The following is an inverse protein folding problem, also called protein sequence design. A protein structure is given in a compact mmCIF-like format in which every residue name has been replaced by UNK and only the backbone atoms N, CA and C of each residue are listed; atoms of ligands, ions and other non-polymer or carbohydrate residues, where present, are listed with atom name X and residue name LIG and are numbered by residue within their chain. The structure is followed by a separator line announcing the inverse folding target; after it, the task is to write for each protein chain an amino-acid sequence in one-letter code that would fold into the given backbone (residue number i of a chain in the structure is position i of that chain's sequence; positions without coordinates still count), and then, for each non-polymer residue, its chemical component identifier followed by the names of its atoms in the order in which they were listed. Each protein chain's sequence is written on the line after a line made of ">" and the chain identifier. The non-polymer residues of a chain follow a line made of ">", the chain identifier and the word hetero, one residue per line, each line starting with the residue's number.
data_IF_513423632030
#
_entry.id   IF_513423632030
#
_cell.length_a   1.000
_cell.length_b   1.000
_cell.length_c   1.000
_cell.angle_alpha   90.00
_cell.angle_beta   90.00
_cell.angle_gamma   90.00
#
_symmetry.space_group_name_H-M   'P 1'
#
loop_
_entity.id
_entity.type
_entity.pdbx_description
1 polymer ?
#
# COMPACT_ATOMS: atom_id res chain seq x y z
N UNK A 1 2.34 -5.90 -26.82
CA UNK A 1 4.05 -5.33 -26.52
C UNK A 1 3.55 -4.83 -25.63
N UNK A 2 3.82 -5.62 -23.98
CA UNK A 2 3.69 -4.94 -22.43
C UNK A 2 4.19 -3.37 -22.85
N UNK A 3 4.50 -2.76 -22.48
CA UNK A 3 5.26 -0.94 -22.07
C UNK A 3 5.69 -1.39 -20.83
N UNK A 4 7.13 -1.15 -20.99
CA UNK A 4 7.94 -1.52 -19.68
C UNK A 4 7.50 0.17 -18.74
N UNK A 5 7.67 -0.01 -17.31
CA UNK A 5 7.70 0.98 -16.72
C UNK A 5 8.63 2.16 -16.58
N UNK A 6 9.82 1.76 -17.31
CA UNK A 6 11.17 2.22 -17.46
C UNK A 6 11.21 3.17 -18.71
N UNK A 7 9.98 3.00 -19.64
CA UNK A 7 9.96 3.54 -20.54
C UNK A 7 8.59 4.96 -20.98
N UNK A 8 8.15 4.99 -19.51
CA UNK A 8 7.32 5.76 -19.42
C UNK A 8 8.04 7.25 -18.77
N UNK A 9 7.53 8.63 -19.03
CA UNK A 9 8.43 9.50 -18.40
C UNK A 9 7.01 10.05 -17.51
N UNK A 10 7.02 10.40 -16.36
CA UNK A 10 6.62 11.48 -15.06
C UNK A 10 5.84 10.14 -14.16
N UNK A 11 4.98 10.55 -13.16
CA UNK A 11 4.34 9.73 -12.56
C UNK A 11 3.21 8.50 -12.68
N UNK A 12 3.51 7.52 -12.64
CA UNK A 12 3.31 6.15 -12.77
C UNK A 12 1.90 5.82 -11.61
N UNK A 13 0.88 6.06 -12.32
CA UNK A 13 -0.67 5.41 -11.69
C UNK A 13 -0.79 4.16 -11.68
N UNK A 14 -0.88 3.24 -10.94
CA UNK A 14 -1.24 1.80 -11.09
C UNK A 14 -2.23 1.09 -10.32
N UNK A 15 -3.03 0.26 -10.59
CA UNK A 15 -4.30 0.16 -10.06
C UNK A 15 -4.49 -1.69 -9.83
N UNK A 16 -4.94 -2.13 -9.83
CA UNK A 16 -5.48 -3.44 -9.41
C UNK A 16 -4.85 -4.15 -8.23
N UNK A 17 -4.17 -3.98 -7.40
CA UNK A 17 -3.29 -4.19 -5.81
C UNK A 17 -4.49 -3.29 -5.22
N UNK A 18 -5.05 -2.44 -5.26
CA UNK A 18 -6.07 -1.75 -4.52
C UNK A 18 -5.59 -1.97 -2.69
N UNK A 19 -4.48 -1.18 -2.79
CA UNK A 19 -3.81 -1.09 -1.00
C UNK A 19 -4.27 -0.44 0.26
N UNK A 20 -4.73 -0.88 1.01
CA UNK A 20 -4.71 -1.02 1.90
C UNK A 20 -3.83 -0.92 3.44
N UNK A 21 -4.01 -0.75 4.35
CA UNK A 21 -3.04 -0.48 5.76
C UNK A 21 -3.89 -1.16 7.20
N UNK A 22 -3.23 -2.40 7.56
CA UNK A 22 -3.96 -2.39 8.75
C UNK A 22 -3.24 -1.69 10.06
N UNK A 23 -3.91 -1.31 11.07
CA UNK A 23 -3.45 -0.67 12.14
C UNK A 23 -4.26 -1.43 13.30
N UNK A 24 -3.09 -1.80 14.33
CA UNK A 24 -3.69 -2.21 15.64
C UNK A 24 -3.60 -1.48 16.96
N UNK A 25 -4.80 -1.51 17.90
CA UNK A 25 -4.62 -0.91 18.76
C UNK A 25 -3.86 -1.73 19.76
N UNK A 26 -3.54 -0.99 21.28
CA UNK A 26 -3.36 -1.89 22.30
C UNK A 26 -4.22 -2.94 22.73
N UNK A 27 -5.22 -2.93 22.67
CA UNK A 27 -6.62 -3.22 23.31
C UNK A 27 -6.66 -4.71 22.07
N UNK A 28 -5.79 -5.02 20.97
CA UNK A 28 -6.05 -6.04 20.27
C UNK A 28 -6.80 -5.56 19.35
N UNK A 29 -7.20 -4.92 19.34
CA UNK A 29 -8.53 -4.37 18.18
C UNK A 29 -7.63 -4.17 16.60
N UNK A 30 -8.00 -4.47 15.42
CA UNK A 30 -7.43 -4.00 14.40
C UNK A 30 -8.41 -3.43 13.24
N UNK A 31 -8.14 -2.42 12.72
CA UNK A 31 -8.91 -1.77 12.09
C UNK A 31 -8.23 -1.52 10.33
N UNK A 32 -8.99 -1.32 9.50
CA UNK A 32 -8.21 -1.70 7.90
C UNK A 32 -8.66 -0.34 7.61
N UNK A 33 -8.00 0.42 6.67
CA UNK A 33 -7.48 1.26 5.97
C UNK A 33 -7.45 1.42 4.48
N UNK A 34 -8.86 1.32 3.64
CA UNK A 34 -7.64 1.84 2.19
C UNK A 34 -6.70 3.11 2.05
N UNK A 35 -5.82 2.68 1.24
CA UNK A 35 -4.96 3.96 1.22
C UNK A 35 -4.24 4.27 -0.49
N UNK A 36 -4.34 4.95 -0.48
CA UNK A 36 -3.24 5.48 -1.49
C UNK A 36 -1.88 5.25 -1.20
N UNK A 37 -1.11 4.02 -2.04
CA UNK A 37 0.56 3.87 -1.58
C UNK A 37 1.60 4.57 -2.42
N UNK A 38 2.06 5.11 -1.56
CA UNK A 38 2.95 5.80 -2.91
C UNK A 38 4.50 5.74 -2.53
N UNK A 39 5.37 5.64 -3.84
CA UNK A 39 7.10 5.19 -3.44
C UNK A 39 7.53 5.20 -4.67
N UNK A 40 8.65 5.57 -4.81
CA UNK A 40 9.57 5.05 -5.91
C UNK A 40 9.58 3.56 -6.44
N UNK A 41 9.63 3.81 -7.99
CA UNK A 41 10.11 2.56 -8.87
C UNK A 41 11.38 3.19 -9.82
N UNK A 42 12.18 2.64 -9.76
CA UNK A 42 13.24 2.86 -11.10
C UNK A 42 13.36 3.98 -11.42
N UNK A 43 13.46 4.61 -9.90
CA UNK A 43 13.67 6.28 -9.88
C UNK A 43 12.32 7.35 -10.63
N UNK A 44 11.57 6.61 -10.23
CA UNK A 44 9.64 7.32 -10.57
C UNK A 44 9.01 7.49 -9.30
N UNK A 45 8.21 8.14 -9.71
CA UNK A 45 6.99 8.21 -8.45
C UNK A 45 6.49 7.52 -8.86
N UNK A 46 5.66 6.30 -8.25
CA UNK A 46 4.43 5.24 -8.42
C UNK A 46 3.69 5.73 -7.04
N UNK A 47 2.45 5.65 -8.10
CA UNK A 47 0.99 5.92 -6.78
C UNK A 47 0.08 4.98 -7.44
N UNK A 48 0.34 3.57 -6.04
CA UNK A 48 -0.73 3.02 -6.37
C UNK A 48 -2.04 3.22 -5.67
N UNK A 49 -3.56 3.13 -6.28
CA UNK A 49 -4.81 3.53 -6.43
C UNK A 49 -5.50 2.37 -4.98
N UNK A 50 -6.44 2.96 -4.23
CA UNK A 50 -6.98 2.23 -3.52
C UNK A 50 -8.42 1.79 -4.77
N UNK A 51 -9.05 0.74 -4.07
CA UNK A 51 -10.12 0.26 -4.72
C UNK A 51 -11.76 1.20 -4.61
N UNK A 52 -11.59 1.55 -5.54
CA UNK A 52 -13.50 2.57 -5.89
C UNK A 52 -14.37 1.93 -5.05
N UNK A 53 -14.18 0.62 -5.14
CA UNK A 53 -15.82 -0.11 -4.87
C UNK A 53 -15.51 -0.16 -3.16
N UNK A 54 -16.97 0.31 -2.76
CA UNK A 54 -16.63 0.34 -1.01
C UNK A 54 -16.96 -1.57 -0.48
N UNK A 55 -16.90 -2.29 -1.42
CA UNK A 55 -17.29 -3.78 -0.74
C UNK A 55 -15.39 -4.31 -0.45
N UNK A 56 -14.73 -4.06 -2.23
CA UNK A 56 -13.63 -4.28 -1.94
C UNK A 56 -12.77 -4.26 -1.02
N UNK A 57 -12.31 -4.71 -0.11
CA UNK A 57 -11.60 -4.36 1.11
C UNK A 57 -9.95 -4.23 0.73
N UNK A 58 -9.42 -4.38 -0.30
CA UNK A 58 -7.98 -4.28 -0.60
C UNK A 58 -7.09 -5.34 -0.34
N UNK A 59 -6.31 -4.93 -0.59
CA UNK A 59 -4.72 -6.09 0.36
C UNK A 59 -4.31 -5.25 0.94
N UNK A 60 -3.69 -5.76 2.03
CA UNK A 60 -2.91 -5.54 3.19
C UNK A 60 -1.88 -5.51 3.31
N UNK A 61 -1.06 -4.48 2.73
CA UNK A 61 0.36 -4.18 2.14
C UNK A 61 1.37 -4.15 3.17
N UNK A 62 0.55 -3.91 4.56
CA UNK A 62 2.02 -4.10 6.04
C UNK A 62 1.54 -5.31 5.85
N UNK A 63 0.83 -6.24 5.80
CA UNK A 63 1.39 -7.73 6.49
C UNK A 63 1.23 -8.59 5.33
N UNK A 64 0.70 -8.17 4.21
CA UNK A 64 1.28 -9.63 2.99
C UNK A 64 2.92 -9.73 2.60
N UNK A 65 3.07 -10.99 2.14
CA UNK A 65 4.02 -11.15 1.42
C UNK A 65 4.38 -10.95 0.06
N UNK A 66 5.80 -10.41 -0.39
CA UNK A 66 5.81 -9.91 -1.71
C UNK A 66 5.70 -10.86 -2.67
N UNK A 67 5.58 -12.35 -2.10
CA UNK A 67 4.87 -12.88 -3.17
C UNK A 67 3.25 -13.50 -3.35
N UNK A 68 2.89 -12.74 -2.66
CA UNK A 68 1.13 -12.48 -2.81
C UNK A 68 0.74 -11.14 -3.03
N UNK A 69 1.47 -10.67 -3.84
CA UNK A 69 0.96 -9.16 -4.54
C UNK A 69 0.78 -9.47 -6.20
N UNK A 70 -0.10 -8.99 -6.63
CA UNK A 70 -0.53 -9.60 -7.80
C UNK A 70 0.65 -8.88 -9.03
N UNK A 71 0.60 -7.95 -8.66
CA UNK A 71 1.60 -6.98 -9.60
C UNK A 71 3.28 -7.28 -9.61
N UNK A 72 3.38 -7.97 -10.77
CA UNK A 72 5.08 -8.27 -10.80
C UNK A 72 6.19 -6.93 -10.51
N UNK A 73 5.70 -5.69 -10.68
CA UNK A 73 6.52 -5.09 -10.38
C UNK A 73 6.78 -4.35 -8.83
N UNK A 74 5.55 -4.64 -8.44
CA UNK A 74 5.51 -4.61 -6.64
C UNK A 74 6.29 -5.41 -6.21
N UNK A 75 6.21 -6.64 -6.57
CA UNK A 75 7.17 -7.94 -6.11
C UNK A 75 8.60 -7.38 -5.96
N UNK A 76 9.07 -6.85 -7.01
CA UNK A 76 10.30 -6.20 -6.86
C UNK A 76 10.84 -5.08 -6.00
N UNK A 77 9.76 -4.39 -5.48
CA UNK A 77 10.06 -2.94 -4.28
C UNK A 77 10.08 -3.71 -3.10
N UNK A 78 11.24 -2.84 -2.34
CA UNK A 78 11.09 -3.03 -1.30
C UNK A 78 9.68 -2.19 -0.42
N UNK A 79 8.90 -2.62 -0.74
CA UNK A 79 7.13 -2.19 -0.09
C UNK A 79 7.36 -0.75 1.19
N UNK A 80 8.69 -2.05 1.93
CA UNK A 80 9.15 -1.20 3.46
C UNK A 80 9.09 0.19 3.53
N UNK A 81 9.54 1.10 2.17
CA UNK A 81 10.12 2.11 1.73
C UNK A 81 8.45 3.20 1.49
N UNK A 82 7.89 2.67 1.15
CA UNK A 82 6.24 3.09 0.55
C UNK A 82 5.91 4.13 1.40
N UNK A 83 5.07 5.20 1.36
CA UNK A 83 4.29 5.68 2.40
C UNK A 83 2.77 5.69 1.50
N UNK A 84 1.68 5.08 3.04
CA UNK A 84 0.52 5.09 2.83
C UNK A 84 -0.52 6.34 2.87
N UNK A 85 -1.08 6.75 2.12
CA UNK A 85 -2.25 7.55 2.75
C UNK A 85 -3.38 7.44 2.95
N UNK A 86 -3.97 6.96 3.68
CA UNK A 86 -5.18 6.37 4.52
C UNK A 86 -6.27 7.56 3.77
N UNK A 87 -7.68 6.55 3.54
CA UNK A 87 -8.55 7.22 3.31
C UNK A 87 -9.73 6.88 4.44
N UNK A 88 -10.06 8.08 5.20
CA UNK A 88 -11.30 8.00 6.50
C UNK A 88 -12.54 8.25 5.35
N UNK A 89 -13.51 7.58 5.96
CA UNK A 89 -14.77 7.97 5.18
C UNK A 89 -15.25 9.33 5.82
N UNK A 90 -15.68 10.52 5.31
CA UNK A 90 -15.98 11.18 5.96
C UNK A 90 -14.75 12.69 6.73
N UNK A 91 -13.54 11.93 6.08
CA UNK A 91 -12.00 12.55 6.41
C UNK A 91 -11.54 12.84 5.44
N UNK A 92 -10.83 14.06 5.40
CA UNK A 92 -9.60 13.96 4.59
C UNK A 92 -8.60 12.84 4.69
N UNK A 93 -7.78 13.04 3.38
CA UNK A 93 -6.89 11.74 2.68
C UNK A 93 -5.33 12.17 3.82
N UNK A 94 -5.02 11.08 4.58
CA UNK A 94 -4.19 11.74 5.89
C UNK A 94 -2.62 10.30 5.93
N UNK A 95 -1.65 11.12 5.35
CA UNK A 95 -0.12 10.71 5.31
C UNK A 95 -0.22 9.73 6.58
N UNK A 96 0.39 8.54 6.45
CA UNK A 96 1.06 7.86 7.38
C UNK A 96 2.76 7.56 7.49
N UNK A 97 3.38 7.35 8.42
CA UNK A 97 4.76 6.96 8.40
C UNK A 97 4.67 5.42 7.04
N UNK A 98 6.47 5.56 6.76
CA UNK A 98 6.86 4.39 5.94
C UNK A 98 6.06 3.00 6.65
N UNK A 99 6.15 2.02 5.23
CA UNK A 99 5.52 0.86 6.35
C UNK A 99 6.11 0.14 7.13
N UNK A 100 7.46 0.48 6.78
CA UNK A 100 8.64 -0.42 7.81
C UNK A 100 8.47 -0.27 9.37
N UNK A 101 7.39 1.02 9.69
CA UNK A 101 7.18 1.29 10.97
C UNK A 101 5.90 1.12 11.39
N UNK A 102 5.33 0.90 10.33
CA UNK A 102 3.56 -0.20 10.49
C UNK A 102 3.64 -1.41 10.59
N UNK A 103 4.59 -2.08 11.00
CA UNK A 103 4.55 -3.41 10.90
C UNK A 103 3.52 -4.21 11.99
N UNK A 104 2.28 -4.52 11.53
CA UNK A 104 0.83 -5.11 12.09
C UNK A 104 1.30 -6.30 13.15
N UNK A 105 2.15 -7.12 12.57
CA UNK A 105 2.91 -8.12 13.01
C UNK A 105 3.84 -8.11 14.50
N UNK A 106 4.45 -6.80 14.98
CA UNK A 106 5.17 -6.69 15.59
C UNK A 106 4.98 -6.65 17.46
N UNK A 107 3.32 -7.17 17.27
CA UNK A 107 2.89 -7.24 18.50
C UNK A 107 2.90 -8.84 18.78
N UNK A 108 3.40 -9.48 18.64
CA UNK A 108 3.14 -11.22 18.68
C UNK A 108 3.73 -11.61 19.82
N UNK A 109 3.98 -10.66 20.52
CA UNK A 109 4.51 -11.76 21.93
C UNK A 109 3.41 -11.39 22.87
N UNK A 110 2.76 -12.55 23.25
CA UNK A 110 1.89 -12.90 24.15
C UNK A 110 1.65 -14.36 24.09
#
# INVERSE_FOLDING_TARGET
>A
MPLKLRELKGTVLMGHEHPSVRIREETGVTHKFKCFLVGDIDGRDLIVLPASNELARGVDINIVSPSELLSPALRGCDLSLFTPYLLDTGSAVRRFPKLKFLDARSFRKG
#
